data_IF_579473129081
#
_entry.id   IF_579473129081
#
_cell.length_a   1.000
_cell.length_b   1.000
_cell.length_c   1.000
_cell.angle_alpha   90.00
_cell.angle_beta   90.00
_cell.angle_gamma   90.00
#
_symmetry.space_group_name_H-M   'P 1'
#
loop_
_entity.id
_entity.type
_entity.pdbx_description
1 polymer ?
#
# COMPACT_ATOMS: atom_id res chain seq x y z
N UNK A 1 19.57 -6.81 -8.70
CA UNK A 1 19.05 -7.66 -7.50
C UNK A 1 17.66 -6.74 -7.41
N UNK A 2 16.90 -7.67 -6.97
CA UNK A 2 15.21 -7.61 -6.27
C UNK A 2 15.41 -6.31 -5.18
N UNK A 3 15.25 -5.39 -5.19
CA UNK A 3 15.15 -4.30 -4.15
C UNK A 3 13.98 -5.33 -2.95
N UNK A 4 14.61 -5.41 -1.51
CA UNK A 4 14.35 -5.78 -0.21
C UNK A 4 12.89 -4.57 -0.26
N UNK A 5 11.59 -5.98 0.23
CA UNK A 5 10.27 -4.80 0.71
C UNK A 5 9.46 -6.07 1.01
N UNK A 6 8.48 -5.38 2.08
CA UNK A 6 7.31 -5.98 2.53
C UNK A 6 5.92 -5.77 1.83
N UNK A 7 4.94 -6.68 1.49
CA UNK A 7 3.97 -6.89 0.74
C UNK A 7 2.80 -7.24 1.66
N UNK A 8 1.93 -6.30 1.89
CA UNK A 8 0.67 -6.65 2.92
C UNK A 8 -0.88 -6.22 1.54
N UNK A 9 -1.59 -8.08 1.98
CA UNK A 9 -2.65 -7.58 1.45
C UNK A 9 -3.55 -6.52 2.49
N UNK A 10 -4.20 -5.37 1.69
CA UNK A 10 -4.60 -4.76 2.31
C UNK A 10 -6.04 -4.44 1.75
N UNK A 11 -7.42 -3.95 2.61
CA UNK A 11 -8.45 -3.45 2.22
C UNK A 11 -9.01 -2.14 2.23
N UNK A 12 -9.61 -1.31 1.30
CA UNK A 12 -9.92 0.02 1.68
C UNK A 12 -11.21 0.41 0.97
N UNK A 13 -12.23 0.99 2.01
CA UNK A 13 -13.38 1.46 1.31
C UNK A 13 -13.54 2.19 0.38
N UNK A 14 -13.86 2.37 -0.93
CA UNK A 14 -13.82 3.02 -1.90
C UNK A 14 -15.29 3.85 -1.35
N UNK A 15 -15.40 5.11 -1.21
CA UNK A 15 -17.07 5.56 -0.71
C UNK A 15 -17.32 6.22 -1.74
N UNK A 16 -16.65 6.58 -3.03
CA UNK A 16 -17.55 6.86 -4.22
C UNK A 16 -18.62 5.95 -5.01
N UNK A 17 -17.90 4.43 -4.96
CA UNK A 17 -18.61 3.42 -5.32
C UNK A 17 -19.10 2.58 -3.84
N UNK A 18 -18.95 2.70 -2.80
CA UNK A 18 -19.20 1.53 -2.26
C UNK A 18 -19.16 0.24 -1.91
N UNK A 19 -17.75 0.07 -2.14
CA UNK A 19 -16.89 -0.94 -2.13
C UNK A 19 -15.51 -1.49 -1.31
N UNK A 20 -15.43 -2.33 -0.96
CA UNK A 20 -14.09 -2.66 -0.68
C UNK A 20 -13.61 -3.39 -1.56
N UNK A 21 -11.83 -2.27 -1.26
CA UNK A 21 -11.15 -3.03 -2.87
C UNK A 21 -10.08 -3.46 -1.94
N UNK A 22 -9.33 -4.66 -2.38
CA UNK A 22 -8.08 -5.05 -1.83
C UNK A 22 -7.19 -4.73 -3.16
N UNK A 23 -6.17 -4.64 -2.39
CA UNK A 23 -4.73 -4.05 -2.87
C UNK A 23 -3.53 -5.04 -2.43
N UNK A 24 -2.75 -4.71 -3.24
CA UNK A 24 -1.12 -5.37 -2.22
C UNK A 24 -0.35 -3.69 -2.51
N UNK A 25 -0.19 -3.92 -0.95
CA UNK A 25 0.59 -2.38 -0.15
C UNK A 25 2.02 -3.11 -0.60
N UNK A 26 2.92 -2.46 -1.50
CA UNK A 26 4.19 -2.74 -1.41
C UNK A 26 4.94 -1.44 0.03
N UNK A 27 5.85 -1.54 0.65
CA UNK A 27 6.73 -0.65 1.46
C UNK A 27 8.32 -1.07 1.48
N UNK A 28 8.97 -0.09 0.83
CA UNK A 28 10.70 -0.47 0.17
C UNK A 28 11.10 0.27 1.87
N UNK A 29 11.89 -0.35 2.61
CA UNK A 29 12.60 0.21 4.11
C UNK A 29 13.62 1.08 3.66
N UNK A 30 14.37 0.69 1.93
CA UNK A 30 15.61 1.52 1.94
C UNK A 30 15.34 2.79 1.88
N UNK A 31 14.19 3.70 1.64
CA UNK A 31 13.70 5.29 1.62
C UNK A 31 12.35 5.17 1.98
N UNK A 32 11.64 4.64 2.09
CA UNK A 32 10.48 4.66 3.05
C UNK A 32 9.54 4.54 1.77
N UNK A 33 9.21 4.28 0.80
CA UNK A 33 8.23 4.56 -0.63
C UNK A 33 7.29 3.01 0.01
N UNK A 34 6.19 3.67 -1.03
CA UNK A 34 5.28 2.68 -1.30
C UNK A 34 4.41 2.04 -2.45
N UNK A 35 4.61 1.40 -3.09
CA UNK A 35 3.46 0.97 -4.25
C UNK A 35 2.12 0.41 -3.79
N UNK A 36 1.24 0.63 -4.96
CA UNK A 36 0.17 -0.32 -4.35
C UNK A 36 -0.09 -0.93 -6.14
N UNK A 37 -0.36 -1.89 -5.50
CA UNK A 37 -1.28 -3.13 -7.11
C UNK A 37 -2.86 -3.60 -6.93
N UNK A 38 -3.66 -3.11 -7.63
CA UNK A 38 -5.16 -3.65 -7.34
C UNK A 38 -4.76 -5.44 -7.98
N UNK A 39 -5.30 -5.78 -6.69
CA UNK A 39 -5.64 -7.57 -7.28
C UNK A 39 -6.66 -7.85 -7.68
N UNK A 40 -7.97 -6.95 -7.90
CA UNK A 40 -8.78 -7.77 -8.55
C UNK A 40 -8.70 -7.58 -10.07
N UNK A 41 -8.13 -5.58 -10.19
CA UNK A 41 -7.79 -5.84 -11.69
C UNK A 41 -6.63 -5.84 -12.34
N UNK A 42 -6.01 -6.40 -11.09
CA UNK A 42 -5.07 -6.62 -12.05
C UNK A 42 -3.59 -5.73 -12.47
N UNK A 43 -4.13 -4.21 -12.12
CA UNK A 43 -3.21 -3.04 -12.80
C UNK A 43 -2.22 -2.65 -11.39
N UNK A 44 -1.30 -1.93 -11.82
CA UNK A 44 -1.00 -0.58 -10.95
C UNK A 44 -1.90 0.50 -10.52
N UNK A 45 -2.10 0.81 -9.03
CA UNK A 45 -3.06 1.72 -8.62
C UNK A 45 -2.01 2.60 -8.22
N UNK A 46 -1.10 2.30 -7.43
CA UNK A 46 -0.09 3.42 -7.54
C UNK A 46 1.60 3.31 -7.40
N UNK A 47 2.22 4.08 -8.57
CA UNK A 47 3.83 4.11 -8.24
C UNK A 47 4.37 4.18 -7.44
N UNK A 48 5.65 3.88 -6.94
CA UNK A 48 6.29 3.38 -6.29
C UNK A 48 7.07 5.00 -5.88
N UNK A 49 6.45 5.21 -4.85
CA UNK A 49 6.63 6.95 -4.39
C UNK A 49 7.05 6.88 -3.06
N UNK A 50 7.77 7.83 -2.94
CA UNK A 50 8.28 7.92 -0.90
C UNK A 50 6.71 8.28 -0.45
N UNK A 51 6.54 8.30 0.52
CA UNK A 51 5.58 8.47 1.76
C UNK A 51 5.89 8.25 2.87
N UNK A 52 6.40 9.79 3.46
CA UNK A 52 6.50 10.23 5.17
C UNK A 52 5.58 10.18 6.07
N UNK A 53 4.37 9.81 5.45
CA UNK A 53 3.30 9.28 6.12
C UNK A 53 3.26 8.00 7.04
N UNK A 54 3.76 7.14 6.34
CA UNK A 54 4.14 6.07 6.57
C UNK A 54 5.26 5.72 7.16
N UNK A 55 5.48 4.58 8.04
CA UNK A 55 6.56 4.27 8.88
C UNK A 55 6.88 2.87 8.65
N UNK A 56 7.67 1.53 8.77
CA UNK A 56 7.44 0.55 9.08
C UNK A 56 6.94 0.23 10.12
N UNK A 57 7.12 1.01 11.53
CA UNK A 57 6.69 0.88 12.61
C UNK A 57 4.90 0.39 12.51
N UNK A 58 4.09 1.06 11.58
CA UNK A 58 2.92 1.16 11.39
C UNK A 58 2.57 0.28 10.58
N UNK A 59 3.21 -0.82 10.31
CA UNK A 59 3.27 -1.71 9.20
C UNK A 59 3.19 -3.51 9.98
N UNK A 60 1.46 -2.99 10.40
CA UNK A 60 1.44 -4.66 11.44
C UNK A 60 -0.08 -5.20 11.14
N UNK A 61 -0.42 -6.42 10.97
CA UNK A 61 -1.39 -6.84 10.68
C UNK A 61 -2.66 -6.30 11.96
N UNK A 62 -4.28 -5.69 11.50
CA UNK A 62 -4.65 -4.99 11.97
C UNK A 62 -4.35 -3.33 12.20
N UNK A 63 -3.39 -2.52 11.36
CA UNK A 63 -3.38 -1.66 11.55
C UNK A 63 -4.09 -1.15 10.27
N UNK A 64 -4.41 0.84 10.83
CA UNK A 64 -5.09 1.45 10.19
C UNK A 64 -4.38 2.48 9.49
N UNK A 65 -3.60 2.60 8.21
CA UNK A 65 -2.84 3.89 7.82
C UNK A 65 -3.77 4.56 6.90
N UNK A 66 -2.86 5.84 6.77
CA UNK A 66 -3.18 6.54 5.35
C UNK A 66 -2.07 7.00 4.73
N UNK A 67 -2.63 6.52 3.70
CA UNK A 67 -1.74 6.77 2.16
C UNK A 67 -2.39 7.64 1.46
N UNK A 68 -1.47 8.91 0.77
CA UNK A 68 -1.52 10.08 -0.13
C UNK A 68 -3.15 11.12 0.53
N UNK A 69 -3.81 11.18 1.54
CA UNK A 69 -4.99 12.22 1.52
C UNK A 69 -4.79 13.77 0.98
#
# INVERSE_FOLDING_TARGET
>A
MTEEKYRFLVEWFDPTVKVKRQFLLGYFPSDGSVDMYDVVSKRLFLHKMRCDSVKLSDLFIGSIINVLS
#
